data_IF_888502885198
#
_entry.id   IF_888502885198
#
_cell.length_a   1.000
_cell.length_b   1.000
_cell.length_c   1.000
_cell.angle_alpha   90.00
_cell.angle_beta   90.00
_cell.angle_gamma   90.00
#
_symmetry.space_group_name_H-M   'P 1'
#
loop_
_entity.id
_entity.type
_entity.pdbx_description
1 polymer ?
#
# COMPACT_ATOMS: atom_id res chain seq x y z
N UNK A 1 18.69 5.89 -5.11
CA UNK A 1 17.75 6.26 -4.11
C UNK A 1 16.90 5.83 -3.74
N UNK A 2 16.57 6.55 -2.83
CA UNK A 2 14.98 5.68 -2.36
C UNK A 2 13.90 7.03 -2.64
N UNK A 3 12.30 6.50 -2.87
CA UNK A 3 11.52 7.13 -3.10
C UNK A 3 11.40 8.75 -1.82
N UNK A 4 11.28 7.47 -0.76
CA UNK A 4 10.82 8.11 0.71
C UNK A 4 12.20 7.91 1.31
N UNK A 5 11.87 8.73 2.46
CA UNK A 5 12.60 8.44 3.68
C UNK A 5 12.26 7.45 4.49
N UNK A 6 13.19 6.85 5.03
CA UNK A 6 12.40 5.52 6.20
C UNK A 6 13.47 5.47 7.17
N UNK A 7 13.07 5.15 8.44
CA UNK A 7 13.87 4.67 9.30
C UNK A 7 13.65 2.69 8.97
N UNK A 8 14.85 2.34 9.77
CA UNK A 8 14.92 0.67 10.03
C UNK A 8 13.50 0.22 10.76
N UNK A 9 12.94 0.69 11.61
CA UNK A 9 11.99 0.28 12.43
C UNK A 9 10.48 0.51 11.53
N UNK A 10 10.51 1.53 10.68
CA UNK A 10 9.40 1.88 9.22
C UNK A 10 9.60 0.80 8.60
N UNK A 11 10.53 0.36 8.00
CA UNK A 11 10.73 -0.67 6.83
C UNK A 11 10.33 -2.09 7.38
N UNK A 12 10.81 -2.43 8.81
CA UNK A 12 10.26 -3.97 9.29
C UNK A 12 8.58 -3.72 9.43
N UNK A 13 8.16 -2.35 10.19
CA UNK A 13 6.68 -2.51 10.15
C UNK A 13 6.04 -2.41 8.32
N UNK A 14 6.49 -1.91 7.88
CA UNK A 14 5.99 -1.75 6.07
C UNK A 14 5.98 -3.43 5.90
N UNK A 15 6.83 -4.01 6.34
CA UNK A 15 7.50 -5.54 5.66
C UNK A 15 6.30 -6.10 6.84
N UNK A 16 5.59 -6.15 8.01
CA UNK A 16 4.43 -6.74 8.42
C UNK A 16 3.38 -6.61 7.88
N UNK A 17 2.56 -5.30 7.54
CA UNK A 17 1.80 -4.60 6.84
C UNK A 17 1.64 -5.36 5.59
N UNK A 18 2.59 -5.82 4.88
CA UNK A 18 2.47 -6.32 3.61
C UNK A 18 2.22 -7.85 3.49
N UNK A 19 2.78 -8.46 4.55
CA UNK A 19 2.44 -9.64 5.39
C UNK A 19 0.99 -9.90 5.18
N UNK A 20 0.50 -8.87 6.39
CA UNK A 20 -0.83 -8.55 7.35
C UNK A 20 -2.10 -8.53 5.72
N UNK A 21 -1.70 -7.81 5.18
CA UNK A 21 -2.31 -7.57 3.65
C UNK A 21 -2.44 -8.22 2.53
N UNK A 22 -1.33 -9.03 2.17
CA UNK A 22 -1.26 -9.40 0.95
C UNK A 22 -0.45 -10.67 0.93
N UNK A 23 -0.21 -11.15 1.91
CA UNK A 23 0.93 -12.53 1.51
C UNK A 23 0.21 -13.64 1.17
N UNK A 24 -1.14 -14.02 1.10
CA UNK A 24 -2.09 -14.90 0.22
C UNK A 24 -2.47 -14.53 -1.19
N UNK A 25 -1.38 -13.42 -1.45
CA UNK A 25 -1.59 -12.80 -2.96
C UNK A 25 -0.44 -13.06 -3.44
N UNK A 26 0.35 -13.45 -2.93
CA UNK A 26 2.18 -13.68 -3.18
C UNK A 26 3.21 -12.63 -3.67
N UNK A 27 4.54 -12.77 -3.82
CA UNK A 27 4.94 -11.48 -4.20
C UNK A 27 4.87 -10.02 -4.65
N UNK A 28 3.95 -10.38 -5.75
CA UNK A 28 3.24 -9.24 -6.40
C UNK A 28 2.51 -8.43 -6.06
N UNK A 29 1.62 -9.82 -5.11
CA UNK A 29 0.54 -8.39 -3.95
C UNK A 29 1.08 -8.02 -3.67
N UNK A 30 2.14 -8.23 -2.66
CA UNK A 30 2.71 -7.71 -1.63
C UNK A 30 3.51 -6.62 -1.95
N UNK A 31 4.53 -6.90 -3.17
CA UNK A 31 5.36 -5.53 -3.78
C UNK A 31 3.42 -4.30 -4.10
N UNK A 32 2.49 -4.65 -4.87
CA UNK A 32 1.06 -3.71 -5.39
C UNK A 32 0.84 -3.22 -4.00
N UNK A 33 0.58 -3.80 -2.60
CA UNK A 33 0.33 -2.73 -1.67
C UNK A 33 1.30 -2.19 -0.91
N UNK A 34 2.76 -2.68 -1.37
CA UNK A 34 3.88 -1.30 -0.77
C UNK A 34 3.68 -0.63 -1.51
N UNK A 35 3.15 -0.64 -3.05
CA UNK A 35 3.77 0.38 -4.05
C UNK A 35 2.65 1.45 -3.39
N UNK A 36 1.34 0.87 -3.33
CA UNK A 36 0.28 1.77 -2.59
C UNK A 36 0.26 2.65 -1.43
N UNK A 37 0.96 2.29 -0.34
CA UNK A 37 1.83 2.59 0.79
C UNK A 37 2.74 3.86 0.85
N UNK A 38 3.15 3.37 -0.42
CA UNK A 38 4.57 4.66 -0.69
C UNK A 38 3.95 5.73 -1.17
N UNK A 39 3.28 5.36 -2.06
CA UNK A 39 2.28 6.71 -3.31
C UNK A 39 1.31 7.26 -1.84
N UNK A 40 1.32 7.05 -0.97
CA UNK A 40 0.33 7.73 0.10
C UNK A 40 1.76 8.65 0.86
N UNK A 41 2.53 8.18 1.09
CA UNK A 41 3.49 8.90 2.04
C UNK A 41 4.07 9.86 1.15
N UNK A 42 4.40 9.44 -1.01
CA UNK A 42 4.47 10.59 -1.63
C UNK A 42 3.72 11.63 -2.37
N UNK A 43 2.54 11.57 -2.13
CA UNK A 43 1.14 12.26 -2.51
C UNK A 43 1.37 13.80 -1.86
N UNK A 44 1.15 14.32 -2.24
CA UNK A 44 0.83 16.07 -1.88
C UNK A 44 -0.62 16.68 -2.24
N UNK A 45 -1.76 15.90 -2.39
CA UNK A 45 -2.45 16.35 -2.40
C UNK A 45 -3.12 15.94 -1.33
N UNK A 46 -4.13 17.50 -0.57
CA UNK A 46 -4.76 17.67 0.34
C UNK A 46 -4.65 16.45 1.29
N UNK A 47 -5.48 15.06 0.70
CA UNK A 47 -5.98 13.81 1.48
C UNK A 47 -4.78 13.86 2.33
N UNK A 48 -3.33 13.58 1.79
CA UNK A 48 -2.25 13.34 2.13
C UNK A 48 -1.39 14.02 2.76
N UNK A 49 -1.48 15.29 2.82
CA UNK A 49 -0.36 16.18 3.45
C UNK A 49 0.05 15.75 4.73
N UNK A 50 -0.70 15.04 5.75
CA UNK A 50 -0.52 14.82 7.21
C UNK A 50 0.29 13.23 7.29
N UNK A 51 0.24 12.84 6.41
CA UNK A 51 0.82 11.19 5.84
C UNK A 51 2.02 11.24 5.43
N UNK A 52 3.04 11.98 5.69
CA UNK A 52 4.23 11.79 4.90
C UNK A 52 5.33 10.86 5.02
N UNK A 53 4.71 9.96 6.28
CA UNK A 53 6.01 8.98 6.53
C UNK A 53 5.36 8.05 6.76
N UNK A 54 5.80 7.19 6.70
CA UNK A 54 5.50 5.46 6.72
C UNK A 54 4.37 4.98 7.98
N UNK A 55 5.22 5.68 9.04
CA UNK A 55 4.13 5.37 10.37
C UNK A 55 3.13 6.12 10.16
N UNK A 56 3.22 7.37 9.46
CA UNK A 56 1.50 8.00 10.07
C UNK A 56 0.46 7.45 9.02
N UNK A 57 0.88 6.95 7.73
CA UNK A 57 0.44 5.97 6.58
C UNK A 57 -0.46 5.03 7.06
N UNK A 58 0.71 4.23 7.34
CA UNK A 58 0.30 2.65 8.01
C UNK A 58 -0.49 2.58 9.35
N UNK A 59 -0.66 3.56 10.01
CA UNK A 59 -1.47 3.88 11.50
C UNK A 59 -2.09 4.71 11.51
N UNK A 60 -2.68 5.61 10.04
CA UNK A 60 -3.65 6.02 10.01
C UNK A 60 -5.11 5.46 10.41
N UNK A 61 -6.15 6.28 11.09
CA UNK A 61 -6.80 5.79 11.70
C UNK A 61 -7.95 5.19 10.65
N UNK A 62 -8.53 3.99 10.78
CA UNK A 62 -8.94 2.75 9.92
C UNK A 62 -8.77 2.78 8.28
N UNK A 63 -7.04 3.06 8.16
CA UNK A 63 -7.10 3.02 6.70
C UNK A 63 -6.57 1.69 6.69
N UNK A 64 -5.57 0.50 7.67
CA UNK A 64 -5.36 -0.82 7.31
C UNK A 64 -6.24 -1.28 8.49
N UNK A 65 -6.89 -2.27 8.16
CA UNK A 65 -7.16 -3.31 9.23
C UNK A 65 -6.43 -4.77 9.61
N UNK A 66 -5.25 -4.75 8.81
CA UNK A 66 -4.46 -5.58 8.98
C UNK A 66 -3.40 -5.19 10.20
N UNK A 67 -3.18 -4.16 10.58
CA UNK A 67 -2.13 -3.84 11.68
C UNK A 67 -3.05 -4.58 13.16
N UNK A 68 -4.17 -4.66 12.92
CA UNK A 68 -4.86 -5.15 14.34
C UNK A 68 -4.84 -6.95 14.09
N UNK A 69 -4.33 -7.23 13.20
CA UNK A 69 -4.11 -8.94 12.61
C UNK A 69 -3.07 -9.58 13.58
N UNK A 70 -3.17 -11.11 14.00
CA UNK A 70 -1.87 -11.80 14.61
C UNK A 70 -0.71 -11.48 13.29
N UNK A 71 -1.38 -11.42 12.13
CA UNK A 71 0.01 -11.57 10.81
C UNK A 71 0.66 -10.58 11.19
N UNK A 72 0.15 -9.46 11.14
CA UNK A 72 1.02 -8.22 11.80
C UNK A 72 1.82 -8.32 12.97
N UNK A 73 1.53 -9.02 14.07
CA UNK A 73 1.99 -9.13 15.17
C UNK A 73 3.00 -9.99 15.35
N UNK A 74 3.31 -10.80 14.68
CA UNK A 74 3.86 -12.22 14.25
C UNK A 74 5.32 -11.49 13.63
N UNK A 75 5.57 -10.34 12.95
CA UNK A 75 7.27 -9.95 12.63
C UNK A 75 6.85 -10.55 11.33
N UNK A 76 7.70 -10.79 10.40
CA UNK A 76 7.94 -10.97 9.24
C UNK A 76 9.04 -11.25 8.59
N UNK A 77 9.20 -12.13 7.40
CA UNK A 77 10.67 -12.77 7.22
C UNK A 77 11.30 -12.14 6.32
N UNK A 78 12.63 -12.92 5.93
CA UNK A 78 13.71 -11.72 5.23
C UNK A 78 12.98 -11.56 3.18
N UNK A 79 11.82 -12.52 3.43
CA UNK A 79 11.48 -11.94 1.62
C UNK A 79 10.76 -11.18 1.95
N UNK A 80 9.90 -11.01 2.75
CA UNK A 80 8.73 -9.59 2.88
C UNK A 80 10.05 -8.42 3.17
N UNK A 81 10.87 -8.47 4.16
CA UNK A 81 11.62 -7.29 4.20
C UNK A 81 12.37 -6.48 2.56
N UNK A 82 12.54 -7.99 1.79
CA UNK A 82 12.91 -7.21 0.46
C UNK A 82 12.72 -6.77 -0.18
N UNK A 83 10.50 -7.28 -0.22
CA UNK A 83 9.66 -6.43 -0.76
C UNK A 83 9.49 -5.33 -0.41
N UNK A 84 9.70 -5.04 0.72
CA UNK A 84 9.12 -3.74 1.74
C UNK A 84 10.44 -2.77 1.01
N UNK A 85 11.80 -3.28 1.34
CA UNK A 85 12.61 -2.82 0.62
C UNK A 85 12.76 -1.89 -0.76
N UNK A 86 12.34 -2.73 -1.76
CA UNK A 86 12.13 -2.80 -3.46
C UNK A 86 10.36 -1.09 -3.41
N UNK A 87 9.96 -1.61 -2.93
CA UNK A 87 8.90 -0.52 -2.77
C UNK A 87 9.41 1.05 -2.38
N UNK A 88 10.05 0.96 -1.41
CA UNK A 88 10.78 2.35 -0.94
C UNK A 88 11.53 2.83 -1.59
N UNK A 89 12.10 2.07 -2.28
CA UNK A 89 13.55 2.45 -3.40
C UNK A 89 12.58 3.00 -4.32
N UNK A 90 12.52 2.09 -5.05
CA UNK A 90 12.10 2.75 -6.66
C UNK A 90 10.52 1.90 -7.00
N UNK A 91 10.61 0.12 -6.83
CA UNK A 91 9.49 -0.34 -7.25
C UNK A 91 7.98 0.34 -7.59
N UNK A 92 7.56 0.14 -8.29
CA UNK A 92 6.26 0.36 -8.86
C UNK A 92 5.90 -0.55 -9.79
N UNK A 93 4.55 -0.91 -10.04
CA UNK A 93 3.73 -1.85 -11.05
C UNK A 93 2.51 -1.42 -11.36
N UNK A 94 1.84 -1.85 -12.48
CA UNK A 94 0.29 -1.84 -12.86
C UNK A 94 -0.36 -3.30 -11.94
N UNK A 95 -1.57 -2.78 -11.28
CA UNK A 95 -2.23 -1.47 -11.47
C UNK A 95 -1.70 -0.82 -10.42
N UNK A 96 -0.93 -0.82 -9.40
CA UNK A 96 -0.47 0.18 -8.88
C UNK A 96 0.10 0.83 -8.41
N UNK A 97 1.18 1.18 -9.65
CA UNK A 97 1.45 2.58 -9.95
C UNK A 97 1.34 4.35 -9.47
N UNK A 98 -0.11 4.26 -9.75
CA UNK A 98 -0.47 5.56 -9.00
C UNK A 98 -1.74 5.73 -8.13
N UNK A 99 -1.84 4.05 -7.74
CA UNK A 99 -3.07 4.28 -6.89
C UNK A 99 -2.48 4.59 -5.40
N UNK A 100 -4.03 4.89 -4.71
CA UNK A 100 -4.05 5.47 -3.63
C UNK A 100 -4.78 4.76 -2.50
N UNK A 101 -5.87 4.22 -3.00
CA UNK A 101 -6.34 2.65 -2.56
C UNK A 101 -6.53 1.77 -2.71
N UNK A 102 -6.68 0.48 -2.23
CA UNK A 102 -7.45 -0.89 -2.13
C UNK A 102 -7.42 -1.26 -1.46
N UNK A 103 -8.97 -2.18 -1.77
CA UNK A 103 -9.12 -3.08 -0.99
C UNK A 103 -9.72 -4.39 -1.61
N UNK A 104 -10.37 -5.67 -0.50
CA UNK A 104 -10.26 -6.80 -1.35
C UNK A 104 -12.05 -7.32 -1.01
N UNK A 105 -12.08 -7.67 -2.23
CA UNK A 105 -13.71 -8.06 -2.23
C UNK A 105 -14.69 -8.64 -2.11
N UNK A 106 -13.40 -9.77 -1.45
CA UNK A 106 -14.06 -11.27 -1.47
C UNK A 106 -13.58 -12.00 -2.92
N UNK A 107 -13.69 -13.43 -2.23
CA UNK A 107 -13.67 -14.25 -3.79
C UNK A 107 -14.81 -14.45 -3.98
N UNK A 108 -14.41 -14.23 -5.65
CA UNK A 108 -15.90 -14.33 -6.52
C UNK A 108 -16.44 -12.73 -6.45
N UNK A 109 -15.97 -11.82 -5.93
CA UNK A 109 -16.87 -10.80 -5.98
C UNK A 109 -16.47 -9.55 -6.79
N UNK A 110 -17.47 -8.93 -7.47
CA UNK A 110 -16.56 -7.83 -8.53
C UNK A 110 -15.96 -6.39 -7.98
N UNK A 111 -15.08 -6.18 -8.45
CA UNK A 111 -14.39 -4.75 -7.60
C UNK A 111 -15.73 -3.40 -8.23
N UNK A 112 -15.62 -2.80 -6.82
CA UNK A 112 -16.58 -1.50 -7.34
C UNK A 112 -16.21 -0.56 -8.30
N UNK A 113 -17.06 0.24 -8.83
CA UNK A 113 -16.52 1.28 -9.98
C UNK A 113 -15.70 2.14 -9.26
N UNK A 114 -16.16 2.55 -7.51
CA UNK A 114 -15.64 3.84 -7.03
C UNK A 114 -14.97 2.92 -5.48
N UNK A 115 -14.13 3.93 -5.05
CA UNK A 115 -13.58 3.47 -3.63
C UNK A 115 -12.76 4.97 -3.59
N UNK A 116 -13.23 5.74 -2.91
CA UNK A 116 -12.82 7.23 -2.88
C UNK A 116 -11.88 8.01 -3.70
N UNK A 117 -12.44 7.26 -5.10
CA UNK A 117 -12.09 7.33 -6.37
C UNK A 117 -11.99 6.53 -7.47
N UNK A 118 -11.93 6.47 -8.54
CA UNK A 118 -12.14 5.79 -9.77
C UNK A 118 -11.31 4.53 -9.74
N UNK A 119 -11.59 3.31 -10.28
CA UNK A 119 -10.99 1.91 -10.55
C UNK A 119 -10.06 2.00 -11.09
N UNK A 120 -9.48 1.36 -11.18
CA UNK A 120 -7.64 1.27 -12.22
C UNK A 120 -7.17 0.17 -12.51
N UNK A 121 -7.66 -0.85 -12.03
CA UNK A 121 -7.22 -2.16 -12.03
C UNK A 121 -7.47 -3.24 -11.17
N UNK A 122 -7.20 -4.61 -11.14
CA UNK A 122 -7.41 -5.59 -9.98
C UNK A 122 -6.10 -6.74 -10.53
N UNK A 123 -5.96 -7.13 -9.40
CA UNK A 123 -4.58 -8.41 -8.82
C UNK A 123 -4.94 -9.26 -7.97
N UNK A 124 -5.61 -10.37 -8.60
CA UNK A 124 -6.18 -11.54 -7.55
C UNK A 124 -6.73 -10.51 -6.96
N UNK A 125 -7.44 -10.97 -5.43
CA UNK A 125 -8.36 -10.46 -4.32
C UNK A 125 -8.11 -8.72 -4.31
N UNK A 126 -7.32 -8.04 -5.05
CA UNK A 126 -7.21 -6.60 -4.37
C UNK A 126 -7.10 -5.70 -5.98
N UNK A 127 -8.63 -4.82 -5.28
CA UNK A 127 -9.43 -4.12 -6.13
C UNK A 127 -8.15 -2.60 -5.99
N UNK A 128 -7.70 -1.68 -7.16
CA UNK A 128 -6.99 -0.64 -6.79
C UNK A 128 -7.76 0.70 -7.41
N UNK A 129 -7.35 1.82 -6.68
CA UNK A 129 -7.91 3.33 -6.65
C UNK A 129 -7.32 3.98 -7.26
N UNK A 130 -7.42 5.11 -7.47
CA UNK A 130 -6.99 6.64 -7.67
C UNK A 130 -7.60 7.79 -6.96
N UNK A 131 -7.44 8.71 -6.51
CA UNK A 131 -8.34 9.77 -6.39
C UNK A 131 -9.06 10.57 -7.53
N UNK A 132 -10.13 10.96 -7.91
CA UNK A 132 -10.97 11.68 -9.25
C UNK A 132 -9.89 12.42 -9.64
N UNK A 133 -9.10 13.45 -8.69
CA UNK A 133 -8.07 14.19 -9.60
C UNK A 133 -6.73 13.73 -9.22
N UNK A 134 -6.07 13.44 -9.92
CA UNK A 134 -4.61 13.24 -9.22
C UNK A 134 -3.05 14.01 -9.80
N UNK A 135 -4.26 15.75 -10.27
CA UNK A 135 -3.16 16.18 -10.86
C UNK A 135 -2.21 16.72 -9.52
N UNK A 136 -2.49 17.40 -8.27
CA UNK A 136 -1.67 17.44 -7.29
C UNK A 136 -1.14 16.98 -6.40
N UNK A 137 -1.03 15.89 -6.82
CA UNK A 137 -0.89 14.62 -5.90
C UNK A 137 0.94 14.16 -6.23
N UNK A 138 1.32 14.44 -7.14
CA UNK A 138 2.52 14.52 -7.96
C UNK A 138 3.71 12.86 -7.65
N UNK A 139 1.99 12.16 -8.06
CA UNK A 139 2.99 10.69 -7.96
C UNK A 139 2.91 10.18 -9.18
#
# INVERSE_FOLDING_TARGET
>A
MARIKYTTKELNTLARLLKAEAVGEGNQGMLLVGNVVVNRVCAKCSNFRKTNTLTKVIFQKNAFDGTKSKLFQTGFTSTQKKLATRVVKSWRGHPATRALFFYAPGKGNRCKDTFYGPYIGRYKNHCFYQLKNMSKCGI
#
